data_IF_758743211831
#
_entry.id   IF_758743211831
#
_cell.length_a   1.000
_cell.length_b   1.000
_cell.length_c   1.000
_cell.angle_alpha   90.00
_cell.angle_beta   90.00
_cell.angle_gamma   90.00
#
_symmetry.space_group_name_H-M   'P 1'
#
loop_
_entity.id
_entity.type
_entity.pdbx_description
1 polymer ?
#
# COMPACT_ATOMS: atom_id res chain seq x y z
N UNK A 1 -1.71 -16.87 -21.83
CA UNK A 1 -1.35 -17.20 -20.76
C UNK A 1 -1.47 -16.20 -20.31
N UNK A 2 -1.77 -16.61 -18.86
CA UNK A 2 -2.04 -15.95 -17.71
C UNK A 2 -0.79 -15.52 -17.19
N UNK A 3 -0.95 -14.29 -16.61
CA UNK A 3 0.76 -14.01 -16.05
C UNK A 3 0.42 -13.61 -14.24
N UNK A 4 1.27 -14.36 -13.68
CA UNK A 4 1.08 -14.43 -12.17
C UNK A 4 2.07 -13.75 -11.50
N UNK A 5 1.82 -12.30 -10.62
CA UNK A 5 2.37 -11.48 -10.07
C UNK A 5 2.31 -11.63 -8.76
N UNK A 6 3.10 -11.36 -7.95
CA UNK A 6 3.31 -10.83 -6.19
C UNK A 6 3.35 -9.29 -6.08
N UNK A 7 2.36 -8.80 -5.25
CA UNK A 7 2.53 -7.38 -4.84
C UNK A 7 2.63 -7.24 -3.32
N UNK A 8 3.65 -6.32 -2.61
CA UNK A 8 3.26 -5.87 -0.93
C UNK A 8 2.95 -4.57 -1.06
N UNK A 9 2.18 -4.55 0.21
CA UNK A 9 1.57 -3.67 0.80
C UNK A 9 1.28 -3.11 1.78
N UNK A 10 1.84 -2.46 2.61
CA UNK A 10 1.77 -2.09 4.06
C UNK A 10 1.04 -0.72 4.93
N UNK A 11 0.50 -1.26 5.72
CA UNK A 11 -0.29 0.04 6.90
C UNK A 11 0.74 0.46 7.59
N UNK A 12 0.98 1.89 7.46
CA UNK A 12 2.71 2.46 7.96
C UNK A 12 1.81 3.32 9.24
N UNK A 13 2.21 2.65 10.29
CA UNK A 13 1.63 3.39 11.70
C UNK A 13 2.82 3.96 12.36
N UNK A 14 2.61 5.64 12.15
CA UNK A 14 3.18 6.79 12.65
C UNK A 14 3.01 6.53 14.10
N UNK A 15 4.22 7.17 14.80
CA UNK A 15 4.32 7.85 16.76
C UNK A 15 2.43 8.20 16.73
N UNK A 16 1.79 8.62 16.33
CA UNK A 16 0.39 9.05 17.00
C UNK A 16 -0.50 8.39 16.63
N UNK A 17 0.04 6.88 16.22
CA UNK A 17 -1.34 6.05 15.75
C UNK A 17 -1.67 6.11 14.74
N UNK A 18 -1.34 6.76 13.48
CA UNK A 18 -2.12 7.13 12.62
C UNK A 18 -1.60 6.37 11.53
N UNK A 19 -2.00 6.08 10.28
CA UNK A 19 -1.60 5.46 9.10
C UNK A 19 -1.25 6.29 7.91
N UNK A 20 -0.84 5.64 7.15
CA UNK A 20 -0.01 6.31 6.05
C UNK A 20 -1.10 6.12 4.91
N UNK A 21 -1.71 6.92 4.38
CA UNK A 21 -2.22 7.15 2.69
C UNK A 21 -1.70 7.95 1.80
N UNK A 22 -1.44 7.25 0.40
CA UNK A 22 -0.68 8.24 -0.50
C UNK A 22 -1.46 8.34 -2.09
N UNK A 23 -1.50 9.32 -2.44
CA UNK A 23 -2.62 9.38 -3.52
C UNK A 23 -1.75 8.92 -4.92
N UNK A 24 -2.14 8.17 -5.51
CA UNK A 24 -1.70 7.96 -7.20
C UNK A 24 -1.16 8.84 -7.87
N UNK A 25 -0.46 9.71 -8.52
CA UNK A 25 -0.28 10.36 -9.43
C UNK A 25 -1.19 10.36 -10.79
N UNK A 26 -2.39 11.32 -11.01
CA UNK A 26 -3.00 11.00 -12.48
C UNK A 26 -2.68 11.46 -13.45
N UNK A 27 -1.16 11.68 -13.65
CA UNK A 27 0.09 11.86 -14.68
C UNK A 27 0.31 10.38 -15.29
N UNK A 28 0.60 9.24 -14.41
CA UNK A 28 1.05 8.21 -14.34
C UNK A 28 0.36 6.99 -14.60
N UNK A 29 -1.13 7.21 -13.24
CA UNK A 29 -2.28 6.34 -13.70
C UNK A 29 -3.47 7.01 -13.76
N UNK A 30 -3.55 7.36 -15.51
CA UNK A 30 -4.93 7.91 -15.43
C UNK A 30 -6.31 7.52 -15.27
N UNK A 31 -7.69 7.82 -15.36
CA UNK A 31 -8.18 6.91 -14.71
C UNK A 31 -8.53 5.89 -13.99
N UNK A 32 -7.81 5.86 -13.22
CA UNK A 32 -7.35 5.15 -11.77
C UNK A 32 -8.67 5.22 -10.84
N UNK A 33 -9.81 4.52 -10.68
CA UNK A 33 -10.43 4.34 -9.30
C UNK A 33 -9.78 3.85 -8.22
N UNK A 34 -9.94 4.57 -7.15
CA UNK A 34 -9.08 4.09 -5.72
C UNK A 34 -7.34 4.31 -5.57
N UNK A 35 -8.02 6.38 -6.07
CA UNK A 35 -6.48 6.33 -6.26
C UNK A 35 -6.06 6.84 -4.87
N UNK A 36 -6.33 6.94 -3.86
CA UNK A 36 -5.35 6.59 -2.41
C UNK A 36 -5.63 5.40 -2.13
N UNK A 37 -4.64 4.62 -1.64
CA UNK A 37 -3.97 3.72 -1.32
C UNK A 37 -2.92 3.61 0.02
N UNK A 38 -2.45 2.37 -0.05
CA UNK A 38 -1.18 2.67 1.19
C UNK A 38 0.05 1.89 0.09
N UNK A 39 1.20 2.64 0.72
CA UNK A 39 2.40 1.88 -0.11
C UNK A 39 2.84 0.58 -0.19
N UNK A 40 3.62 0.29 -1.47
CA UNK A 40 3.96 -0.62 -1.57
C UNK A 40 4.05 -1.15 -3.25
N UNK A 41 4.08 -1.97 -3.92
CA UNK A 41 4.48 -2.83 -5.28
C UNK A 41 4.78 -3.91 -5.60
N UNK A 42 5.06 -4.01 -6.79
CA UNK A 42 5.60 -5.58 -7.10
C UNK A 42 6.49 -5.81 -6.82
N UNK A 43 6.91 -7.36 -6.50
CA UNK A 43 8.08 -7.82 -6.14
C UNK A 43 9.25 -8.07 -6.71
N UNK A 44 10.34 -7.77 -7.00
CA UNK A 44 11.44 -8.26 -8.08
C UNK A 44 11.66 -9.71 -7.77
N UNK A 45 11.56 -10.53 -8.72
CA UNK A 45 12.00 -11.91 -8.28
C UNK A 45 13.83 -11.71 -7.78
N UNK A 46 13.52 -13.36 -6.64
CA UNK A 46 14.65 -13.21 -6.02
C UNK A 46 15.38 -12.60 -5.11
N UNK A 47 14.13 -11.49 -4.29
CA UNK A 47 14.49 -10.79 -3.46
C UNK A 47 13.61 -11.10 -2.34
N UNK A 48 13.22 -11.08 -1.06
CA UNK A 48 12.71 -12.05 0.13
C UNK A 48 11.16 -10.74 0.08
N UNK A 49 9.76 -10.79 0.60
CA UNK A 49 8.86 -10.31 0.44
C UNK A 49 9.03 -8.86 1.43
N UNK A 50 10.15 -9.33 2.64
CA UNK A 50 10.25 -8.32 3.38
C UNK A 50 11.07 -7.28 2.82
N UNK A 51 12.37 -7.56 2.25
CA UNK A 51 13.55 -7.11 0.97
C UNK A 51 12.49 -6.00 -0.01
N UNK A 52 11.52 -6.56 -0.49
CA UNK A 52 10.71 -5.77 -1.24
C UNK A 52 10.06 -4.60 -0.77
N UNK A 53 9.09 -5.11 0.76
CA UNK A 53 8.44 -4.42 1.04
C UNK A 53 10.02 -3.39 2.11
N UNK A 54 10.44 -3.41 2.50
CA UNK A 54 11.16 -2.14 2.67
C UNK A 54 11.75 -1.15 1.69
N UNK A 55 12.17 -2.31 0.63
CA UNK A 55 12.59 -0.95 -0.66
C UNK A 55 11.44 -0.22 -1.49
N UNK A 56 10.49 -0.64 -1.29
CA UNK A 56 9.31 0.18 -1.61
C UNK A 56 8.47 1.35 -0.72
N UNK A 57 9.04 0.71 0.12
CA UNK A 57 8.53 2.05 1.49
C UNK A 57 9.65 3.22 1.06
N UNK A 58 11.00 2.83 1.21
CA UNK A 58 12.20 3.74 0.74
C UNK A 58 12.06 4.67 -0.12
N UNK A 59 11.36 3.56 -1.43
CA UNK A 59 11.47 4.17 -2.79
C UNK A 59 10.33 5.14 -2.67
N UNK A 60 9.26 4.97 -2.44
CA UNK A 60 7.78 6.06 -2.28
C UNK A 60 8.00 7.04 -1.16
N UNK A 61 8.79 6.93 -0.34
CA UNK A 61 8.53 7.72 1.12
C UNK A 61 10.07 8.23 1.42
N UNK A 62 10.25 7.87 1.04
CA UNK A 62 11.74 7.87 2.03
C UNK A 62 12.18 7.15 3.75
N UNK A 63 10.72 6.90 3.78
CA UNK A 63 10.72 6.31 5.51
C UNK A 63 11.47 4.85 5.31
N UNK A 64 11.43 4.93 7.11
CA UNK A 64 12.37 3.72 6.89
C UNK A 64 10.89 2.69 7.90
N UNK A 65 11.01 1.13 7.37
CA UNK A 65 9.89 0.62 8.60
C UNK A 65 11.02 0.24 10.09
N UNK A 66 10.43 0.47 10.88
CA UNK A 66 11.02 0.41 12.51
C UNK A 66 10.61 -0.67 13.41
N UNK A 67 9.76 -1.20 12.71
CA UNK A 67 9.45 -2.71 13.65
C UNK A 67 9.18 -4.01 12.36
N UNK A 68 9.04 -5.44 13.47
CA UNK A 68 9.00 -6.61 12.18
C UNK A 68 7.44 -6.28 11.94
N UNK A 69 7.38 -6.21 10.01
CA UNK A 69 6.41 -5.96 9.39
C UNK A 69 5.57 -7.20 10.19
N UNK A 70 4.20 -7.43 9.60
CA UNK A 70 2.67 -8.42 10.24
C UNK A 70 2.12 -8.46 8.97
N UNK A 71 2.08 -9.99 8.52
CA UNK A 71 0.79 -10.36 7.22
C UNK A 71 -0.24 -9.70 7.99
N UNK A 72 -0.91 -9.28 7.77
CA UNK A 72 -2.31 -9.45 8.10
C UNK A 72 -3.26 -9.87 7.01
N UNK A 73 -3.25 -9.88 5.66
CA UNK A 73 -4.24 -10.69 4.88
C UNK A 73 -3.40 -10.83 3.34
N UNK A 74 -4.02 -11.68 2.36
CA UNK A 74 -3.59 -11.69 1.33
C UNK A 74 -5.22 -11.53 0.22
N UNK A 75 -4.59 -11.29 -0.54
CA UNK A 75 -5.82 -11.20 -1.65
C UNK A 75 -5.49 -11.09 -3.30
N UNK A 76 -6.45 -11.50 -4.26
CA UNK A 76 -6.64 -11.84 -5.84
C UNK A 76 -6.84 -10.67 -6.33
N UNK A 77 -6.23 -10.09 -7.17
CA UNK A 77 -6.37 -8.88 -8.13
C UNK A 77 -6.32 -9.68 -9.18
N UNK A 78 -7.51 -9.92 -10.28
CA UNK A 78 -7.97 -10.23 -11.15
C UNK A 78 -8.62 -10.03 -12.21
N UNK A 79 -8.08 -8.52 -12.60
CA UNK A 79 -8.46 -7.33 -13.30
C UNK A 79 -8.75 -8.08 -15.18
N UNK A 80 -7.95 -9.03 -15.82
CA UNK A 80 -8.79 -9.87 -16.62
C UNK A 80 -8.54 -11.29 -16.84
N UNK A 81 -8.17 -11.63 -18.14
CA UNK A 81 -7.73 -13.19 -18.12
C UNK A 81 -6.39 -13.26 -18.68
N UNK A 82 -5.42 -12.26 -18.55
CA UNK A 82 -4.13 -12.37 -18.70
C UNK A 82 -3.37 -12.42 -17.26
N UNK A 83 -3.91 -11.92 -16.51
CA UNK A 83 -3.52 -11.23 -15.28
C UNK A 83 -3.68 -11.39 -14.02
N UNK A 84 -2.78 -11.76 -12.92
CA UNK A 84 -3.38 -12.40 -11.66
C UNK A 84 -2.54 -11.73 -10.77
N UNK A 85 -2.95 -11.13 -9.68
CA UNK A 85 -1.95 -10.48 -8.73
C UNK A 85 -2.39 -11.01 -7.43
N UNK A 86 -1.14 -11.49 -6.37
CA UNK A 86 -1.37 -11.74 -4.98
C UNK A 86 -1.06 -10.36 -4.87
N UNK A 87 -1.61 -9.80 -3.48
CA UNK A 87 -1.33 -8.89 -2.75
C UNK A 87 -1.45 -9.35 -1.49
N UNK A 88 -0.32 -9.38 -0.96
CA UNK A 88 -0.09 -9.44 0.04
C UNK A 88 0.14 -8.41 1.14
N UNK A 89 -0.86 -7.93 2.21
CA UNK A 89 -0.80 -6.62 3.24
C UNK A 89 -0.40 -6.80 4.46
N UNK A 90 0.77 -5.88 4.83
CA UNK A 90 1.50 -6.01 6.02
C UNK A 90 0.82 -4.88 6.88
N UNK A 91 1.10 -5.15 8.49
CA UNK A 91 1.21 -3.85 8.96
C UNK A 91 2.48 -3.95 9.75
N UNK A 92 3.24 -2.26 10.33
CA UNK A 92 4.31 -1.74 10.02
C UNK A 92 4.60 -0.77 11.02
N UNK A 93 5.17 -0.50 11.63
CA UNK A 93 5.31 0.58 12.17
C UNK A 93 6.70 1.59 11.76
N UNK A 94 6.57 2.99 11.50
CA UNK A 94 7.67 4.09 10.86
C UNK A 94 7.42 5.47 12.12
N UNK A 95 8.40 6.06 11.78
CA UNK A 95 8.44 7.58 12.37
C UNK A 95 9.11 8.56 10.91
N UNK A 96 8.82 9.57 11.17
CA UNK A 96 9.23 10.70 10.26
C UNK A 96 8.34 11.13 9.33
N UNK A 97 8.77 12.13 8.60
CA UNK A 97 7.64 12.75 7.41
C UNK A 97 8.14 12.02 5.94
N UNK A 98 7.45 11.91 5.71
CA UNK A 98 7.64 11.46 4.01
C UNK A 98 7.84 12.34 3.23
N UNK A 99 8.86 12.32 2.15
CA UNK A 99 9.23 12.87 0.93
C UNK A 99 8.62 11.83 -0.37
N UNK A 100 8.01 12.31 -0.73
CA UNK A 100 7.13 11.30 -2.18
C UNK A 100 8.28 11.77 -3.22
N UNK A 101 8.23 10.38 -3.66
CA UNK A 101 8.27 9.84 -5.17
C UNK A 101 6.86 10.68 -6.19
N UNK A 102 7.00 12.12 -6.34
CA UNK A 102 6.19 12.58 -6.80
C UNK A 102 5.61 11.85 -8.31
N UNK A 103 6.10 11.23 -9.45
CA UNK A 103 5.87 10.50 -10.43
C UNK A 103 5.01 9.40 -9.91
N UNK A 104 4.82 8.98 -8.74
CA UNK A 104 4.60 8.13 -8.26
C UNK A 104 3.21 8.38 -7.89
N UNK A 105 3.21 9.04 -6.50
CA UNK A 105 1.89 9.86 -5.44
C UNK A 105 2.24 10.83 -5.83
N UNK A 106 1.16 11.89 -5.29
CA UNK A 106 1.33 13.46 -5.51
C UNK A 106 1.15 13.80 -4.16
N UNK A 107 0.16 13.32 -2.93
CA UNK A 107 -0.15 13.76 -2.38
C UNK A 107 -0.30 12.65 -1.09
N UNK A 108 0.30 12.89 0.47
CA UNK A 108 0.06 11.99 1.15
C UNK A 108 -0.67 12.22 2.52
N UNK A 109 -1.10 11.57 3.32
CA UNK A 109 -2.08 11.80 4.90
C UNK A 109 -1.71 10.95 6.05
N UNK A 110 -1.68 11.12 7.20
CA UNK A 110 -1.65 10.34 8.19
C UNK A 110 -3.02 10.27 8.57
N UNK A 111 -3.86 9.55 8.71
CA UNK A 111 -5.12 9.04 8.77
C UNK A 111 -5.33 7.83 10.34
N UNK A 112 -6.59 8.38 10.93
CA UNK A 112 -6.97 6.62 11.40
C UNK A 112 -7.66 5.96 10.84
N UNK A 113 -8.05 4.69 11.22
CA UNK A 113 -8.65 4.11 10.18
C UNK A 113 -10.27 4.25 10.21
N UNK A 114 -10.72 5.12 11.01
CA UNK A 114 -12.38 5.24 10.58
C UNK A 114 -11.91 6.86 9.81
N UNK A 115 -10.96 7.18 10.03
CA UNK A 115 -10.97 8.73 8.63
C UNK A 115 -10.80 7.72 7.16
N UNK A 116 -10.19 6.91 7.41
CA UNK A 116 -9.41 6.30 6.08
C UNK A 116 -10.80 5.64 5.64
N UNK A 117 -11.53 4.69 6.26
CA UNK A 117 -12.82 4.56 5.78
C UNK A 117 -13.95 4.97 5.42
N UNK A 118 -13.82 6.52 5.69
CA UNK A 118 -14.39 7.45 4.92
C UNK A 118 -13.93 8.38 3.91
N UNK A 119 -12.98 7.96 2.78
CA UNK A 119 -11.97 8.38 1.92
C UNK A 119 -12.75 7.84 0.91
N UNK A 120 -13.20 9.25 -0.29
CA UNK A 120 -14.50 8.79 -1.11
C UNK A 120 -13.82 7.64 -2.44
N UNK A 121 -12.38 8.48 -2.95
CA UNK A 121 -11.79 7.74 -3.91
C UNK A 121 -11.08 6.69 -3.12
N UNK A 122 -10.91 5.71 -2.43
CA UNK A 122 -10.26 4.93 -1.76
C UNK A 122 -9.65 3.54 -2.55
N UNK A 123 -9.14 2.98 -2.38
CA UNK A 123 -8.17 1.67 -2.92
C UNK A 123 -9.56 1.01 -2.08
N UNK A 124 -9.77 -0.21 -3.19
CA UNK A 124 -10.95 -1.06 -2.97
C UNK A 124 -10.36 -2.27 -2.42
N UNK A 125 -9.18 -3.02 -2.41
CA UNK A 125 -8.53 -3.57 -1.43
C UNK A 125 -8.38 -3.19 0.37
N UNK A 126 -8.19 -1.59 0.18
CA UNK A 126 -7.47 -1.33 1.23
C UNK A 126 -9.56 -0.88 1.97
N UNK A 127 -10.17 -0.77 1.15
CA UNK A 127 -11.29 -1.02 1.70
C UNK A 127 -11.64 -2.04 2.20
N UNK A 128 -11.80 -3.64 1.97
CA UNK A 128 -11.92 -4.26 1.86
C UNK A 128 -11.45 -4.98 3.06
N UNK A 129 -10.01 -4.50 3.61
CA UNK A 129 -9.50 -5.11 4.58
C UNK A 129 -10.04 -4.63 6.00
N UNK A 130 -10.53 -3.12 5.50
CA UNK A 130 -11.10 -2.14 6.88
C UNK A 130 -12.01 -3.02 7.35
N UNK A 131 -13.03 -3.15 5.98
CA UNK A 131 -14.66 -3.87 5.77
C UNK A 131 -14.77 -5.09 7.05
N UNK A 132 -13.79 -5.35 6.87
CA UNK A 132 -13.57 -7.08 7.85
C UNK A 132 -12.72 -7.01 8.69
N UNK A 133 -12.78 -5.97 9.05
CA UNK A 133 -11.82 -5.79 10.59
C UNK A 133 -10.59 -6.00 11.01
N UNK A 134 -9.95 -6.66 9.90
CA UNK A 134 -8.07 -7.03 9.85
C UNK A 134 -7.19 -5.73 10.35
N UNK A 135 -7.87 -4.75 10.55
CA UNK A 135 -7.16 -3.55 10.74
C UNK A 135 -7.55 -2.61 11.70
N UNK A 136 -6.79 -2.04 12.86
CA UNK A 136 -7.40 -1.09 13.66
C UNK A 136 -7.25 0.12 13.74
#
# INVERSE_FOLDING_TARGET
MITLQVGVKVFLKNQDGKYLLVKRSPVKYPNVKGSWDIVGGRIDPGSSLIDNLRREVREETRLEIISEPKLITAQDIIPNAEKHVVRLTYVAETSGEPVLDVEENTEFRFLTIAEISKELDLDKYVAEVIRLGLIN
#
